data_IF_839215990364
#
_entry.id   IF_839215990364
#
_cell.length_a   1.000
_cell.length_b   1.000
_cell.length_c   1.000
_cell.angle_alpha   90.00
_cell.angle_beta   90.00
_cell.angle_gamma   90.00
#
_symmetry.space_group_name_H-M   'P 1'
#
loop_
_entity.id
_entity.type
_entity.pdbx_description
1 polymer ?
#
# COMPACT_ATOMS: atom_id res chain seq x y z
N UNK A 1 -14.28 66.25 -56.59
CA UNK A 1 -15.32 65.61 -55.14
C UNK A 1 -14.35 63.50 -55.31
N UNK A 2 -13.72 63.51 -54.65
CA UNK A 2 -12.99 61.83 -54.15
C UNK A 2 -13.38 61.97 -52.83
N UNK A 3 -14.30 60.90 -52.84
CA UNK A 3 -14.53 60.81 -51.15
C UNK A 3 -13.87 59.11 -51.27
N UNK A 4 -12.78 59.31 -50.33
CA UNK A 4 -11.98 58.10 -49.86
C UNK A 4 -12.86 57.20 -48.72
N UNK A 5 -13.27 56.00 -49.12
CA UNK A 5 -13.85 54.95 -48.17
C UNK A 5 -12.29 54.41 -47.02
N UNK A 6 -12.52 54.77 -46.13
CA UNK A 6 -11.22 53.91 -44.99
C UNK A 6 -12.40 52.60 -44.46
N UNK A 7 -11.34 51.41 -45.24
CA UNK A 7 -12.23 50.13 -44.72
C UNK A 7 -10.98 49.73 -43.82
N UNK A 8 -12.43 49.74 -42.67
CA UNK A 8 -11.34 49.38 -41.30
C UNK A 8 -11.18 47.25 -41.55
N UNK A 9 -10.35 47.05 -40.93
CA UNK A 9 -9.96 45.64 -41.13
C UNK A 9 -9.69 45.34 -39.34
N UNK A 10 -11.17 44.55 -39.20
CA UNK A 10 -11.22 44.16 -37.85
C UNK A 10 -10.30 43.16 -37.46
N UNK A 11 -9.38 42.81 -36.85
CA UNK A 11 -8.48 41.78 -36.71
C UNK A 11 -8.90 41.12 -35.14
N UNK A 12 -9.96 39.92 -35.80
CA UNK A 12 -10.57 39.30 -34.61
C UNK A 12 -9.13 38.41 -34.39
N UNK A 13 -8.84 38.59 -32.54
CA UNK A 13 -7.66 37.53 -31.95
C UNK A 13 -8.79 36.75 -31.72
N UNK A 14 -8.62 35.36 -32.08
CA UNK A 14 -8.96 34.30 -31.29
C UNK A 14 -8.05 34.06 -30.12
N UNK A 15 -8.32 34.36 -28.98
CA UNK A 15 -7.67 33.73 -27.59
C UNK A 15 -7.66 32.41 -27.58
N UNK A 16 -7.07 31.75 -27.84
CA UNK A 16 -7.14 29.90 -27.73
C UNK A 16 -6.70 29.33 -26.18
N UNK A 17 -7.46 29.81 -24.99
CA UNK A 17 -7.34 29.47 -23.89
C UNK A 17 -7.91 27.80 -24.05
N UNK A 18 -5.94 27.36 -23.83
CA UNK A 18 -5.56 26.40 -23.48
C UNK A 18 -5.32 25.84 -22.10
N UNK A 19 -6.81 25.19 -21.97
CA UNK A 19 -6.96 24.49 -20.62
C UNK A 19 -5.89 23.78 -20.55
N UNK A 20 -4.65 23.88 -19.77
CA UNK A 20 -4.14 22.74 -18.84
C UNK A 20 -4.82 22.06 -17.88
N UNK A 21 -5.16 21.32 -18.16
CA UNK A 21 -6.01 20.28 -16.86
C UNK A 21 -4.49 19.55 -16.56
N UNK A 22 -3.79 20.29 -15.65
CA UNK A 22 -3.72 19.66 -14.43
C UNK A 22 -3.99 18.30 -14.22
N UNK A 23 -3.93 17.58 -14.41
CA UNK A 23 -3.95 15.83 -13.56
C UNK A 23 -3.29 15.98 -12.21
N UNK A 24 -3.77 16.63 -11.38
CA UNK A 24 -3.28 17.16 -9.87
C UNK A 24 -4.22 15.58 -9.36
N UNK A 25 -2.86 14.08 -10.10
CA UNK A 25 -3.38 13.33 -8.97
C UNK A 25 -2.98 13.38 -7.45
N UNK A 26 -4.22 13.27 -7.06
CA UNK A 26 -4.18 13.32 -5.04
C UNK A 26 -3.29 12.52 -4.92
N UNK A 27 -2.23 13.42 -4.46
CA UNK A 27 -1.20 12.07 -3.50
C UNK A 27 -1.42 12.20 -2.11
N UNK A 28 -1.93 11.63 -1.52
CA UNK A 28 -2.47 11.65 -0.09
C UNK A 28 -1.83 12.65 0.80
N UNK A 29 -2.13 13.21 1.69
CA UNK A 29 -1.08 14.64 2.52
C UNK A 29 -0.37 13.95 3.50
N UNK A 30 0.64 14.07 3.71
CA UNK A 30 1.78 13.40 4.58
C UNK A 30 0.93 13.40 6.10
N UNK A 31 1.33 11.70 6.27
CA UNK A 31 0.32 12.01 7.90
C UNK A 31 -0.91 11.61 7.59
N UNK A 32 -1.18 11.55 6.85
CA UNK A 32 -2.95 11.26 6.87
C UNK A 32 -3.61 10.06 6.56
N UNK A 33 -4.96 9.80 7.44
CA UNK A 33 -5.56 8.66 7.21
C UNK A 33 -5.19 8.38 5.62
N UNK A 34 -5.94 8.22 4.92
CA UNK A 34 -5.50 8.32 3.46
C UNK A 34 -3.96 7.58 3.23
N UNK A 35 -2.82 8.44 3.49
CA UNK A 35 -1.60 7.56 3.25
C UNK A 35 -1.48 6.96 3.57
N UNK A 36 -2.05 6.61 5.55
CA UNK A 36 -2.11 5.28 5.95
C UNK A 36 -2.32 3.99 5.76
N UNK A 37 -3.67 4.37 5.24
CA UNK A 37 -4.72 2.74 4.24
C UNK A 37 -3.80 2.52 3.14
N UNK A 38 -2.96 3.77 2.67
CA UNK A 38 -2.80 3.41 0.80
C UNK A 38 -1.12 2.73 1.10
N UNK A 39 -0.37 2.62 2.44
CA UNK A 39 0.62 2.63 2.77
C UNK A 39 0.88 1.08 3.00
N UNK A 40 -0.79 1.08 4.19
CA UNK A 40 -0.92 -0.08 4.81
C UNK A 40 -1.24 -1.51 3.75
N UNK A 41 -2.24 -0.89 2.91
CA UNK A 41 -2.40 -2.31 1.59
C UNK A 41 -1.24 -2.36 1.06
N UNK A 42 -0.29 -1.30 0.26
CA UNK A 42 0.95 -1.45 -0.20
C UNK A 42 2.02 -2.38 0.45
N UNK A 43 1.81 -2.52 1.80
CA UNK A 43 3.05 -3.22 2.79
C UNK A 43 1.89 -4.50 2.27
N UNK A 44 0.88 -4.42 2.58
CA UNK A 44 0.35 -5.98 3.20
C UNK A 44 -0.13 -6.70 1.85
N UNK A 45 -0.14 -6.24 0.65
CA UNK A 45 -0.23 -6.82 -0.67
C UNK A 45 1.31 -7.52 -0.84
N UNK A 46 2.16 -6.64 -1.02
CA UNK A 46 3.63 -6.84 -1.03
C UNK A 46 4.03 -7.98 -0.27
N UNK A 47 3.58 -7.82 0.65
CA UNK A 47 4.22 -8.69 2.02
C UNK A 47 3.57 -10.26 1.81
N UNK A 48 1.96 -10.38 1.35
CA UNK A 48 1.31 -11.63 1.47
C UNK A 48 1.61 -12.28 0.57
N UNK A 49 2.08 -11.71 -0.60
CA UNK A 49 2.70 -11.72 -2.18
C UNK A 49 4.04 -12.07 -2.26
N UNK A 50 4.70 -11.93 -0.72
CA UNK A 50 6.35 -12.87 -0.97
C UNK A 50 7.22 -11.73 -1.96
N UNK A 51 6.80 -10.33 -2.43
CA UNK A 51 7.56 -8.91 -2.86
C UNK A 51 8.28 -9.02 -1.15
N UNK A 52 9.22 -9.12 -0.69
CA UNK A 52 9.15 -8.42 0.00
C UNK A 52 10.12 -7.05 -0.01
N UNK A 53 10.78 -7.14 -0.84
CA UNK A 53 11.92 -6.16 -1.23
C UNK A 53 10.68 -4.63 -1.64
N UNK A 54 9.87 -5.29 -2.12
CA UNK A 54 8.54 -4.47 -2.79
C UNK A 54 8.56 -3.37 -1.23
N UNK A 55 7.66 -4.44 0.04
CA UNK A 55 7.17 -4.37 0.97
C UNK A 55 8.30 -3.50 1.99
N UNK A 56 9.25 -3.42 1.60
CA UNK A 56 10.18 -2.48 2.41
C UNK A 56 9.74 -0.75 2.96
N UNK A 57 10.04 -0.32 1.75
CA UNK A 57 9.62 0.99 1.67
C UNK A 57 8.12 1.12 2.23
N UNK A 58 7.27 0.66 3.06
CA UNK A 58 6.23 0.76 3.68
C UNK A 58 6.23 0.61 5.28
N UNK A 59 7.33 0.29 5.32
CA UNK A 59 7.97 -0.37 6.90
C UNK A 59 8.74 0.78 7.51
N UNK A 60 8.98 0.47 8.52
CA UNK A 60 9.71 1.28 9.47
C UNK A 60 11.59 0.70 9.10
N UNK A 61 12.33 1.71 9.62
CA UNK A 61 13.69 1.18 9.35
C UNK A 61 14.22 0.11 9.86
N UNK A 62 13.59 -0.40 11.19
CA UNK A 62 13.60 -1.10 12.44
C UNK A 62 12.49 -2.69 11.81
N UNK A 63 11.93 -2.57 11.19
CA UNK A 63 11.17 -3.49 10.67
C UNK A 63 12.09 -4.30 9.63
N UNK A 64 12.70 -3.87 8.50
CA UNK A 64 13.22 -4.24 7.69
C UNK A 64 14.17 -5.68 7.42
N UNK A 65 14.64 -5.88 8.93
CA UNK A 65 15.36 -7.05 8.99
C UNK A 65 14.54 -8.33 8.96
N UNK A 66 12.79 -7.77 9.92
CA UNK A 66 12.14 -8.74 9.78
C UNK A 66 11.68 -8.90 8.19
N UNK A 67 11.92 -8.54 7.50
CA UNK A 67 11.43 -8.95 6.02
C UNK A 67 12.26 -9.65 5.31
N UNK A 68 13.58 -9.52 5.60
CA UNK A 68 14.62 -10.04 5.48
C UNK A 68 15.05 -11.12 5.68
N UNK A 69 15.00 -11.40 7.24
CA UNK A 69 14.78 -12.39 7.77
C UNK A 69 13.48 -13.37 7.10
N UNK A 70 12.38 -12.97 6.92
CA UNK A 70 11.28 -14.22 6.25
C UNK A 70 11.68 -14.56 4.96
N UNK A 71 12.17 -13.69 3.90
CA UNK A 71 12.88 -13.88 2.61
C UNK A 71 13.81 -14.98 2.73
N UNK A 72 15.04 -14.94 3.83
CA UNK A 72 16.26 -16.28 3.52
C UNK A 72 15.86 -17.13 4.08
N UNK A 73 14.79 -17.02 4.20
CA UNK A 73 13.77 -18.34 5.11
C UNK A 73 13.14 -19.59 3.47
N UNK A 74 12.75 -18.69 2.68
CA UNK A 74 12.16 -18.72 1.36
C UNK A 74 12.60 -20.48 0.55
N UNK A 75 11.77 -20.76 0.56
CA UNK A 75 12.58 -22.26 -0.28
C UNK A 75 11.70 -22.33 -1.66
N UNK A 76 12.71 -23.14 -2.39
CA UNK A 76 12.54 -23.64 -3.91
C UNK A 76 10.49 -24.16 -3.79
N UNK A 77 10.46 -25.21 -2.94
CA UNK A 77 9.22 -25.65 -2.85
C UNK A 77 8.09 -24.84 -2.95
N UNK A 78 8.13 -23.33 -2.17
CA UNK A 78 7.39 -22.44 -1.84
C UNK A 78 7.58 -21.43 -3.37
N UNK A 79 8.57 -21.21 -3.46
CA UNK A 79 8.38 -20.68 -4.62
C UNK A 79 7.86 -21.52 -5.72
N UNK A 80 7.49 -22.39 -6.12
CA UNK A 80 6.59 -23.24 -6.70
C UNK A 80 5.15 -23.46 -6.57
N UNK A 81 4.84 -23.59 -4.99
CA UNK A 81 3.78 -23.56 -4.81
C UNK A 81 3.22 -21.67 -5.02
N UNK A 82 3.84 -20.77 -4.86
CA UNK A 82 3.64 -19.30 -4.86
C UNK A 82 3.26 -19.39 -6.47
N UNK A 83 3.98 -20.36 -7.25
CA UNK A 83 3.65 -20.02 -8.75
C UNK A 83 2.68 -20.15 -9.09
N UNK A 84 2.60 -21.76 -8.54
CA UNK A 84 0.84 -22.29 -8.80
C UNK A 84 -0.11 -22.11 -7.82
N UNK A 85 -0.18 -20.95 -7.05
CA UNK A 85 -1.39 -20.33 -7.04
C UNK A 85 -2.03 -20.02 -8.22
N UNK A 86 -4.16 -20.04 -7.84
CA UNK A 86 -4.54 -19.65 -8.90
C UNK A 86 -4.63 -18.46 -8.93
N UNK A 87 -4.71 -17.49 -7.23
CA UNK A 87 -5.15 -16.11 -7.64
C UNK A 87 -3.90 -15.42 -6.67
N UNK A 88 -3.68 -14.07 -6.43
CA UNK A 88 -3.11 -13.11 -6.00
C UNK A 88 -3.37 -13.57 -4.77
N UNK A 89 -2.53 -12.83 -3.04
CA UNK A 89 -3.54 -12.75 -2.33
C UNK A 89 -3.69 -11.45 -2.23
N UNK A 90 -4.99 -11.42 -1.44
CA UNK A 90 -5.17 -9.98 -1.66
C UNK A 90 -6.05 -9.56 -0.04
N UNK A 91 -6.19 -8.19 -0.16
CA UNK A 91 -6.04 -7.84 1.23
C UNK A 91 -7.35 -6.85 1.71
N UNK A 92 -7.95 -6.58 2.78
CA UNK A 92 -9.24 -5.90 2.90
C UNK A 92 -8.44 -5.31 4.16
N UNK A 93 -8.53 -4.00 4.31
CA UNK A 93 -8.51 -3.10 5.65
C UNK A 93 -9.93 -3.49 6.36
N UNK A 94 -10.35 -3.78 7.40
CA UNK A 94 -11.27 -3.97 8.40
C UNK A 94 -11.69 -2.53 9.26
N UNK A 95 -10.60 -2.50 9.85
CA UNK A 95 -10.57 -1.04 11.10
C UNK A 95 -9.45 -0.83 11.22
N UNK A 96 -9.09 0.48 11.62
CA UNK A 96 -7.94 1.61 12.16
C UNK A 96 -8.03 2.31 13.60
N UNK A 97 -7.87 1.57 14.64
CA UNK A 97 -7.28 1.93 15.71
C UNK A 97 -6.51 2.65 16.36
N UNK A 98 -6.85 4.12 16.38
CA UNK A 98 -5.60 4.89 16.03
C UNK A 98 -5.18 4.92 17.88
N UNK A 99 -4.14 5.43 18.50
CA UNK A 99 -3.30 5.41 19.13
C UNK A 99 -3.91 6.72 20.05
N UNK A 100 -3.80 7.37 21.36
CA UNK A 100 -4.25 8.37 21.93
C UNK A 100 -2.58 9.40 21.71
N UNK A 101 -1.66 9.14 20.99
CA UNK A 101 -0.11 9.63 21.01
C UNK A 101 -0.55 10.27 19.58
N UNK A 102 -1.40 10.34 18.65
CA UNK A 102 -1.52 10.72 17.36
C UNK A 102 -0.34 10.05 16.20
N UNK A 103 0.71 9.17 16.39
CA UNK A 103 1.32 8.95 15.89
C UNK A 103 1.97 7.28 16.01
N UNK A 104 1.00 7.04 16.65
CA UNK A 104 0.94 4.85 16.41
C UNK A 104 -0.64 4.89 16.02
N UNK A 105 -0.79 3.31 15.34
CA UNK A 105 -2.06 3.05 15.28
C UNK A 105 -1.91 1.75 14.77
N UNK A 106 -2.78 0.45 14.99
CA UNK A 106 -3.21 -0.91 14.74
C UNK A 106 -4.02 -0.72 13.96
N UNK A 107 -3.54 -1.33 12.69
CA UNK A 107 -4.88 -1.88 11.58
C UNK A 107 -5.14 -3.54 11.70
N UNK A 108 -6.13 -3.64 11.46
CA UNK A 108 -7.26 -5.08 11.82
C UNK A 108 -7.52 -4.99 10.03
N UNK A 109 -6.98 -6.44 9.39
CA UNK A 109 -6.63 -6.34 8.17
C UNK A 109 -7.35 -8.31 8.13
N UNK A 110 -7.96 -8.45 7.37
CA UNK A 110 -8.51 -9.48 6.56
C UNK A 110 -7.38 -9.94 5.39
N UNK A 111 -6.61 -11.04 5.57
CA UNK A 111 -6.18 -11.61 4.05
C UNK A 111 -6.50 -12.68 3.30
N UNK A 112 -6.66 -13.03 2.13
CA UNK A 112 -7.47 -14.29 1.76
C UNK A 112 -5.91 -14.64 0.80
N UNK A 113 -6.08 -16.09 0.15
CA UNK A 113 -5.14 -16.68 -0.58
C UNK A 113 -3.95 -16.67 -0.15
N UNK A 114 -2.93 -16.84 0.83
CA UNK A 114 -1.73 -16.73 0.65
C UNK A 114 -0.83 -17.67 1.25
N UNK A 115 0.35 -17.98 1.20
CA UNK A 115 1.03 -18.85 1.91
C UNK A 115 1.46 -18.30 3.06
N UNK A 116 1.25 -19.42 4.20
CA UNK A 116 1.70 -19.42 5.31
C UNK A 116 3.06 -20.40 5.80
N UNK A 117 3.97 -20.22 6.48
CA UNK A 117 5.27 -20.81 7.34
C UNK A 117 4.38 -21.07 8.71
N UNK A 118 3.72 -22.11 9.18
CA UNK A 118 3.83 -22.49 10.76
C UNK A 118 4.78 -21.61 11.85
N UNK A 119 6.20 -22.40 11.01
CA UNK A 119 7.48 -21.84 12.29
C UNK A 119 8.32 -21.46 10.96
N UNK A 120 9.00 -20.64 10.59
CA UNK A 120 10.21 -20.42 10.35
C UNK A 120 11.19 -20.80 9.77
N UNK A 121 11.05 -21.64 8.06
CA UNK A 121 12.03 -22.80 7.83
C UNK A 121 11.53 -23.69 7.39
N UNK A 122 10.23 -24.21 7.59
CA UNK A 122 9.01 -25.05 7.37
C UNK A 122 8.52 -25.14 6.20
N UNK A 123 7.96 -25.81 5.69
CA UNK A 123 7.53 -25.57 4.08
C UNK A 123 6.05 -24.83 4.17
N UNK A 124 5.87 -23.89 2.85
CA UNK A 124 4.61 -23.23 3.12
C UNK A 124 3.32 -24.23 3.03
N UNK A 125 2.20 -23.24 3.26
CA UNK A 125 0.80 -23.87 2.81
C UNK A 125 -0.26 -22.56 2.54
N UNK A 126 -1.15 -23.13 1.83
CA UNK A 126 -2.20 -21.90 1.53
C UNK A 126 -3.01 -21.91 2.08
N UNK A 127 -3.61 -20.41 2.81
CA UNK A 127 -3.94 -20.23 3.59
C UNK A 127 -5.36 -19.66 3.01
N UNK A 128 -6.87 -20.01 2.97
CA UNK A 128 -7.73 -19.14 2.53
C UNK A 128 -8.10 -17.71 2.73
N UNK A 129 -8.18 -17.87 4.13
CA UNK A 129 -8.43 -16.61 4.69
C UNK A 129 -8.15 -16.13 6.16
N UNK A 130 -7.54 -15.21 6.90
CA UNK A 130 -6.93 -14.86 8.16
C UNK A 130 -6.87 -13.79 8.71
N UNK A 131 -7.02 -13.28 9.85
CA UNK A 131 -7.33 -11.91 10.34
C UNK A 131 -5.69 -11.58 10.68
N UNK A 132 -5.26 -10.17 10.90
CA UNK A 132 -4.08 -9.60 11.26
C UNK A 132 -4.27 -8.68 12.15
N UNK A 133 -3.34 -8.26 12.72
CA UNK A 133 -3.06 -7.12 12.92
C UNK A 133 -1.98 -6.21 13.17
N UNK A 134 -1.91 -5.27 11.94
CA UNK A 134 -0.47 -4.83 11.71
C UNK A 134 -0.65 -3.74 12.80
N UNK A 135 0.63 -3.12 13.73
CA UNK A 135 1.06 -2.24 14.12
C UNK A 135 1.57 -1.01 12.98
N UNK A 136 1.05 0.14 13.57
CA UNK A 136 1.97 1.33 12.32
C UNK A 136 2.35 2.26 13.06
N UNK A 137 3.24 3.01 13.09
CA UNK A 137 3.80 4.73 13.48
C UNK A 137 3.91 5.31 12.22
N UNK A 138 4.11 6.84 12.65
CA UNK A 138 4.61 7.73 12.26
C UNK A 138 6.04 7.78 12.20
N UNK A 139 6.80 7.71 11.18
CA UNK A 139 8.24 7.94 10.91
C UNK A 139 8.83 8.89 9.74
N UNK A 140 9.18 9.92 10.49
CA UNK A 140 9.38 11.07 9.42
C UNK A 140 8.01 11.87 8.55
N UNK A 141 7.31 11.94 9.34
CA UNK A 141 5.88 12.43 8.72
C UNK A 141 4.99 11.03 7.91
N UNK A 142 5.84 9.82 7.54
CA UNK A 142 4.94 9.53 7.38
C UNK A 142 4.40 7.73 7.78
N UNK A 143 3.10 7.35 7.45
CA UNK A 143 3.06 6.54 8.31
C UNK A 143 3.47 4.90 7.32
N UNK A 144 3.91 4.32 8.67
CA UNK A 144 4.82 2.98 8.03
C UNK A 144 4.43 1.83 9.17
N UNK A 145 4.59 0.68 8.67
CA UNK A 145 4.08 -0.78 9.24
C UNK A 145 5.25 -1.08 10.31
N UNK A 146 4.78 -0.97 11.34
CA UNK A 146 6.09 -1.72 12.51
C UNK A 146 5.92 -2.85 12.86
N UNK A 147 7.23 -3.67 12.99
CA UNK A 147 7.27 -4.78 12.70
C UNK A 147 8.47 -5.18 14.30
N UNK A 148 7.53 -6.20 15.54
CA UNK A 148 8.36 -6.31 16.16
C UNK A 148 8.96 -8.18 16.46
N UNK A 149 8.21 -8.95 15.26
CA UNK A 149 8.06 -9.82 14.59
C UNK A 149 7.22 -10.25 13.75
N UNK A 150 7.62 -11.56 12.83
CA UNK A 150 6.43 -11.63 11.71
C UNK A 150 5.21 -11.56 12.36
N UNK A 151 4.60 -10.81 11.55
CA UNK A 151 2.91 -11.20 11.97
C UNK A 151 2.38 -12.53 11.48
N UNK A 152 1.65 -12.53 12.93
CA UNK A 152 1.02 -13.72 13.54
C UNK A 152 -0.50 -13.57 13.09
N UNK A 153 -1.53 -14.75 12.94
CA UNK A 153 -2.95 -14.39 12.46
C UNK A 153 -3.62 -14.60 13.67
N UNK A 154 -4.51 -13.72 14.06
CA UNK A 154 -5.45 -13.57 15.47
C UNK A 154 -6.44 -14.34 15.07
N UNK A 155 -6.79 -15.74 16.16
CA UNK A 155 -7.72 -15.89 15.89
C UNK A 155 -8.53 -15.14 16.90
N UNK A 156 -9.78 -14.31 15.90
CA UNK A 156 -10.95 -13.89 16.15
C UNK A 156 -11.67 -15.11 17.31
N UNK A 157 -12.10 -15.30 18.14
CA UNK A 157 -12.43 -16.09 19.37
C UNK A 157 -14.33 -15.29 18.86
N UNK A 158 -14.71 -16.23 18.07
CA UNK A 158 -16.15 -15.88 17.48
C UNK A 158 -16.82 -16.26 18.73
N UNK A 159 -17.12 -15.60 20.13
CA UNK A 159 -18.00 -16.49 20.75
C UNK A 159 -19.51 -15.77 20.55
#
# INVERSE_FOLDING_TARGET
MIKKHIIAIGMAVVAITTSLYTLTGCQAHEGSEEQLENNLDSFATYYYNWQFPKAVKFCTASSEPWLKYAASNVHEADVELLRNKAEDATVVINDIDFGDDEVSAIADITVRNFLQMDSIGEEAHLVEEADFLLPMCMEEGVWKVRMASLPQSGKKNHD
#
